data_IF_484130741043
#
_entry.id   IF_484130741043
#
_cell.length_a   1.000
_cell.length_b   1.000
_cell.length_c   1.000
_cell.angle_alpha   90.00
_cell.angle_beta   90.00
_cell.angle_gamma   90.00
#
_symmetry.space_group_name_H-M   'P 1'
#
loop_
_entity.id
_entity.type
_entity.pdbx_description
1 polymer ?
#
# COMPACT_ATOMS: atom_id res chain seq x y z
N UNK A 1 5.92 16.76 -15.03
CA UNK A 1 4.91 17.26 -14.37
C UNK A 1 4.42 17.03 -13.23
N UNK A 2 3.96 18.01 -12.20
CA UNK A 2 3.64 17.48 -10.83
C UNK A 2 2.29 16.85 -10.96
N UNK A 3 1.45 17.33 -11.72
CA UNK A 3 0.44 16.82 -11.63
C UNK A 3 0.03 15.04 -12.28
N UNK A 4 1.32 14.83 -12.34
CA UNK A 4 1.28 13.33 -13.56
C UNK A 4 2.28 12.83 -11.79
N UNK A 5 2.82 12.92 -10.82
CA UNK A 5 3.11 12.52 -9.41
C UNK A 5 2.25 12.37 -8.14
N UNK A 6 0.99 13.34 -8.74
CA UNK A 6 -0.14 13.11 -7.92
C UNK A 6 -0.91 12.25 -8.41
N UNK A 7 -0.84 11.72 -9.94
CA UNK A 7 -2.15 10.93 -10.65
C UNK A 7 -1.55 9.45 -10.22
N UNK A 8 0.03 9.25 -10.14
CA UNK A 8 0.40 8.19 -9.75
C UNK A 8 0.29 7.74 -8.56
N UNK A 9 0.12 8.51 -7.81
CA UNK A 9 0.30 8.81 -6.31
C UNK A 9 -1.43 8.34 -5.94
N UNK A 10 -2.42 8.93 -6.70
CA UNK A 10 -4.03 8.00 -6.45
C UNK A 10 -3.85 7.17 -6.93
N UNK A 11 -3.19 6.81 -8.35
CA UNK A 11 -3.88 5.32 -8.71
C UNK A 11 -3.61 4.52 -7.57
N UNK A 12 -2.26 4.40 -7.05
CA UNK A 12 -1.35 3.43 -6.13
C UNK A 12 -2.37 3.25 -4.80
N UNK A 13 -3.34 4.68 -4.79
CA UNK A 13 -3.64 4.65 -3.74
C UNK A 13 -5.30 3.85 -3.70
N UNK A 14 -5.67 3.71 -4.94
CA UNK A 14 -6.92 3.54 -5.22
C UNK A 14 -6.48 1.85 -5.36
N UNK A 15 -6.22 1.40 -5.78
CA UNK A 15 -5.19 -0.14 -5.93
C UNK A 15 -5.36 -0.29 -4.76
N UNK A 16 -4.28 -0.20 -3.97
CA UNK A 16 -4.26 -0.18 -2.77
C UNK A 16 -5.36 -0.69 -1.52
N UNK A 17 -6.49 0.67 -1.71
CA UNK A 17 -7.52 0.77 -0.61
C UNK A 17 -8.39 -0.42 -1.19
N UNK A 18 -8.08 -0.73 -2.78
CA UNK A 18 -8.74 -2.07 -2.73
C UNK A 18 -8.54 -3.30 -2.27
N UNK A 19 -7.09 -3.58 -2.19
CA UNK A 19 -6.36 -4.51 -1.75
C UNK A 19 -6.92 -4.37 -0.38
N UNK A 20 -7.00 -3.48 0.50
CA UNK A 20 -6.80 -3.75 1.92
C UNK A 20 -8.70 -3.76 2.12
N UNK A 21 -9.50 -3.59 1.10
CA UNK A 21 -10.77 -4.45 1.60
C UNK A 21 -10.68 -5.71 1.33
N UNK A 22 -9.95 -6.20 0.05
CA UNK A 22 -10.03 -7.55 -0.51
C UNK A 22 -8.79 -8.27 1.30
N UNK A 23 -7.93 -7.42 1.75
CA UNK A 23 -7.44 -8.21 3.04
C UNK A 23 -8.79 -8.27 4.56
N UNK A 24 -9.41 -7.10 4.49
CA UNK A 24 -10.46 -7.00 5.38
C UNK A 24 -11.43 -8.35 5.18
N UNK A 25 -12.01 -8.52 3.83
CA UNK A 25 -12.65 -9.68 3.32
C UNK A 25 -11.82 -10.61 4.02
N UNK A 26 -10.74 -11.23 3.52
CA UNK A 26 -10.24 -12.52 4.11
C UNK A 26 -9.78 -12.49 5.68
N UNK A 27 -9.66 -11.21 6.11
CA UNK A 27 -9.50 -11.17 7.57
C UNK A 27 -11.14 -12.01 8.23
N UNK A 28 -12.05 -11.68 7.63
CA UNK A 28 -13.59 -11.78 8.18
C UNK A 28 -14.03 -13.37 7.64
N UNK A 29 -13.06 -14.11 7.00
CA UNK A 29 -12.89 -15.43 6.50
C UNK A 29 -12.17 -16.02 6.77
N UNK A 30 -10.80 -16.00 6.97
CA UNK A 30 -9.56 -16.86 7.80
C UNK A 30 -8.92 -16.02 8.31
N UNK A 31 -9.20 -15.94 9.71
CA UNK A 31 -8.88 -15.02 10.62
C UNK A 31 -7.50 -16.05 11.05
N UNK A 32 -6.07 -14.98 11.07
CA UNK A 32 -5.09 -15.34 10.92
C UNK A 32 -4.01 -14.05 11.29
N UNK A 33 -2.56 -14.24 11.91
CA UNK A 33 -1.38 -13.00 11.56
C UNK A 33 -1.17 -12.62 10.84
N UNK A 34 -1.06 -13.55 9.41
CA UNK A 34 -0.98 -13.09 7.95
C UNK A 34 -1.91 -12.19 7.17
N UNK A 35 -3.18 -12.61 7.53
CA UNK A 35 -4.40 -11.85 6.59
C UNK A 35 -4.45 -9.99 7.93
N UNK A 36 -3.76 -10.10 9.19
CA UNK A 36 -3.57 -9.13 9.97
C UNK A 36 -2.64 -8.10 9.15
N UNK A 37 -1.31 -9.32 9.15
CA UNK A 37 -0.07 -8.80 8.98
C UNK A 37 -0.55 -7.70 6.95
N UNK A 38 -1.06 -8.19 6.14
CA UNK A 38 -1.35 -7.90 4.77
C UNK A 38 -2.06 -6.52 4.73
N UNK A 39 -3.16 -6.32 6.27
CA UNK A 39 -3.94 -5.07 6.34
C UNK A 39 -2.97 -3.95 6.53
N UNK A 40 -1.82 -4.37 7.59
CA UNK A 40 -1.06 -3.04 7.87
C UNK A 40 -0.08 -2.89 7.41
N UNK A 41 0.53 -3.85 6.67
CA UNK A 41 1.36 -3.48 5.32
C UNK A 41 0.56 -2.82 4.06
N UNK A 42 -0.46 -3.19 3.31
CA UNK A 42 -1.37 -2.20 2.89
C UNK A 42 -1.26 -0.66 3.25
N UNK A 43 -1.85 -0.44 4.68
CA UNK A 43 -1.96 0.63 5.20
C UNK A 43 -0.32 1.59 5.00
N UNK A 44 0.78 0.72 5.88
CA UNK A 44 1.74 1.48 5.90
C UNK A 44 2.44 1.83 4.27
N UNK A 45 2.45 0.86 3.45
CA UNK A 45 2.21 1.08 2.07
C UNK A 45 1.71 2.11 1.40
N UNK A 46 0.32 2.62 1.74
CA UNK A 46 -0.01 3.70 1.13
C UNK A 46 0.32 5.06 1.81
N UNK A 47 0.29 4.95 2.76
CA UNK A 47 1.11 6.19 3.38
C UNK A 47 2.42 6.69 3.11
N UNK A 48 3.31 5.08 2.65
CA UNK A 48 4.54 5.73 2.40
C UNK A 48 4.66 5.89 0.94
N UNK A 49 3.57 5.30 0.40
CA UNK A 49 4.13 5.76 -1.24
C UNK A 49 3.01 6.66 -1.49
N UNK A 50 2.16 6.62 -1.36
CA UNK A 50 1.00 7.49 -2.32
C UNK A 50 1.02 9.10 -1.14
N UNK A 51 1.42 8.67 0.30
CA UNK A 51 1.34 9.92 1.16
C UNK A 51 2.51 10.83 0.37
N UNK A 52 4.05 10.19 0.36
CA UNK A 52 5.01 10.50 0.05
C UNK A 52 4.85 11.28 -1.59
N UNK A 53 4.51 10.31 -2.56
CA UNK A 53 4.35 11.12 -3.54
C UNK A 53 3.11 12.42 -3.92
N UNK A 54 2.17 12.66 -3.12
CA UNK A 54 1.76 13.65 -2.65
C UNK A 54 2.17 14.72 -2.27
N UNK A 55 3.16 14.89 -1.23
CA UNK A 55 4.03 15.45 -0.68
C UNK A 55 4.79 15.74 -1.25
N UNK A 56 5.67 15.10 -2.69
CA UNK A 56 6.70 15.55 -3.36
C UNK A 56 5.97 16.57 -4.24
N UNK A 57 4.55 15.98 -4.64
CA UNK A 57 4.11 16.99 -5.80
C UNK A 57 3.19 18.25 -5.30
N UNK A 58 3.16 18.28 -4.06
CA UNK A 58 2.81 19.52 -3.52
C UNK A 58 3.55 20.64 -2.62
N UNK A 59 4.45 20.10 -2.74
CA UNK A 59 5.88 20.66 -1.86
C UNK A 59 6.95 20.73 -2.91
N UNK A 60 7.33 19.87 -3.60
CA UNK A 60 8.77 20.07 -4.85
C UNK A 60 9.45 19.37 -4.43
N UNK A 61 9.65 19.41 -2.91
CA UNK A 61 10.57 18.67 -2.17
C UNK A 61 11.08 17.21 -2.49
N UNK A 62 11.81 17.48 -3.27
CA UNK A 62 13.02 15.78 -3.97
C UNK A 62 13.22 14.65 -2.62
N UNK A 63 13.11 15.03 -1.31
CA UNK A 63 13.58 14.19 -0.51
C UNK A 63 12.35 12.94 -0.17
N UNK A 64 10.97 13.35 -0.47
CA UNK A 64 9.91 12.87 -0.42
C UNK A 64 10.15 11.63 -1.40
N UNK A 65 10.47 11.96 -2.81
CA UNK A 65 10.37 10.78 -3.75
C UNK A 65 11.55 9.61 -2.77
N UNK A 66 12.26 9.70 -2.43
CA UNK A 66 13.20 8.28 -1.74
C UNK A 66 12.38 7.77 -0.66
N UNK A 67 11.30 7.92 -0.18
CA UNK A 67 10.17 7.02 0.65
C UNK A 67 9.44 6.29 0.31
N UNK A 68 9.19 6.88 -1.20
CA UNK A 68 8.34 5.81 -2.03
C UNK A 68 8.85 4.32 -2.10
N UNK A 69 9.74 4.01 -2.48
CA UNK A 69 10.20 2.76 -2.28
C UNK A 69 10.29 2.15 -1.26
N UNK A 70 9.94 2.35 -0.24
CA UNK A 70 9.65 2.01 0.84
C UNK A 70 8.00 1.37 1.00
N UNK A 71 7.37 2.16 0.84
CA UNK A 71 5.93 1.94 0.51
C UNK A 71 5.56 0.82 -0.62
N UNK A 72 6.10 0.77 -1.49
CA UNK A 72 6.45 -0.09 -2.47
C UNK A 72 7.02 -1.77 -2.23
N UNK A 73 7.80 -1.77 -0.77
CA UNK A 73 8.36 -3.36 -0.40
C UNK A 73 7.30 -3.47 0.49
N UNK A 74 6.33 -2.71 0.97
CA UNK A 74 5.49 -2.49 2.24
C UNK A 74 4.72 -3.44 1.43
N UNK A 75 4.04 -2.73 0.03
CA UNK A 75 2.72 -3.18 -0.55
C UNK A 75 3.35 -4.89 -1.19
N UNK A 76 4.25 -5.14 -2.14
CA UNK A 76 5.03 -6.33 -2.40
C UNK A 76 4.58 -7.32 -0.75
N UNK A 77 5.16 -7.03 0.21
CA UNK A 77 5.33 -7.46 1.70
C UNK A 77 3.75 -8.19 1.93
N UNK A 78 2.70 -6.99 1.98
CA UNK A 78 0.75 -7.55 1.74
C UNK A 78 0.62 -8.37 1.15
N UNK A 79 0.95 -8.07 -0.09
CA UNK A 79 0.44 -9.13 -0.65
C UNK A 79 0.80 -10.49 -0.88
N UNK A 80 2.39 -10.61 -0.45
CA UNK A 80 2.65 -11.89 -0.39
C UNK A 80 2.47 -12.63 1.04
N UNK A 81 2.06 -11.89 1.71
CA UNK A 81 0.99 -12.03 3.50
C UNK A 81 -0.52 -12.61 2.91
N UNK A 82 -1.00 -11.71 2.22
CA UNK A 82 -2.65 -11.87 1.44
C UNK A 82 -1.88 -13.39 0.86
N UNK A 83 -1.45 -13.42 0.10
CA UNK A 83 -1.62 -14.93 -0.94
C UNK A 83 -1.34 -16.06 0.41
N UNK A 84 -0.25 -16.06 0.95
CA UNK A 84 0.09 -17.04 2.46
C UNK A 84 -0.84 -17.22 2.73
N UNK A 85 -1.59 -16.32 3.85
CA UNK A 85 -3.11 -16.25 4.06
C UNK A 85 -4.25 -17.09 3.42
N UNK A 86 -4.66 -17.30 1.71
CA UNK A 86 -4.92 -17.86 0.95
C UNK A 86 -4.45 -19.65 0.99
N UNK A 87 -3.06 -19.36 0.83
CA UNK A 87 -2.72 -20.75 0.42
C UNK A 87 -2.66 -21.48 1.65
N UNK A 88 -2.86 -21.19 2.82
CA UNK A 88 -3.51 -21.78 4.45
C UNK A 88 -4.90 -22.38 4.41
N UNK A 89 -5.62 -22.42 3.01
CA UNK A 89 -6.85 -22.35 3.79
C UNK A 89 -7.57 -23.13 2.74
#
# INVERSE_FOLDING_TARGET
DRLNIFDVGARYHLIHALALLAAAWAASRWPGSATSAAGWLFIIGTVLFSGSLYALSLSGIRAFGAITPFGGVAFIAGWLALAWAAWQK
#
